data_IF_387411799451
#
_entry.id   IF_387411799451
#
_cell.length_a   1.000
_cell.length_b   1.000
_cell.length_c   1.000
_cell.angle_alpha   90.00
_cell.angle_beta   90.00
_cell.angle_gamma   90.00
#
_symmetry.space_group_name_H-M   'P 1'
#
loop_
_entity.id
_entity.type
_entity.pdbx_description
1 polymer ?
#
# COMPACT_ATOMS: atom_id res chain seq x y z
N UNK A 1 5.33 12.44 -3.76
CA UNK A 1 4.53 12.31 -5.32
C UNK A 1 3.88 13.85 -4.94
N UNK A 2 2.85 13.43 -4.15
CA UNK A 2 1.54 14.90 -4.12
C UNK A 2 2.68 16.39 -3.43
N UNK A 3 3.64 16.29 -2.74
CA UNK A 3 4.37 17.51 -2.05
C UNK A 3 5.53 17.94 -2.18
N UNK A 4 5.58 17.24 -3.95
CA UNK A 4 6.97 17.16 -4.41
C UNK A 4 7.66 18.97 -4.45
N UNK A 5 6.50 19.54 -4.95
CA UNK A 5 7.12 21.07 -5.09
C UNK A 5 7.07 21.88 -3.68
N UNK A 6 6.16 21.26 -2.94
CA UNK A 6 6.58 21.96 -1.30
C UNK A 6 7.87 21.50 -0.68
N UNK A 7 8.66 20.48 -0.80
CA UNK A 7 9.70 20.03 -0.21
C UNK A 7 11.22 20.26 -1.23
N UNK A 8 10.38 20.86 -2.76
CA UNK A 8 11.61 21.57 -3.49
C UNK A 8 11.68 22.98 -3.29
N UNK A 9 10.83 23.93 -2.86
CA UNK A 9 11.29 24.88 -2.29
C UNK A 9 11.57 25.01 -0.68
N UNK A 10 11.94 23.71 0.26
CA UNK A 10 12.59 24.12 1.21
C UNK A 10 13.72 23.20 0.96
N UNK A 11 14.42 23.08 -0.53
CA UNK A 11 15.56 22.65 -1.09
C UNK A 11 15.70 20.49 -0.68
N UNK A 12 14.53 19.98 -0.56
CA UNK A 12 14.44 18.82 0.10
C UNK A 12 14.04 17.87 -1.57
N UNK A 13 14.84 17.04 -1.78
CA UNK A 13 14.32 16.21 -2.56
C UNK A 13 13.70 15.28 -2.30
N UNK A 14 12.24 14.66 -2.28
CA UNK A 14 11.91 13.22 -1.94
C UNK A 14 11.51 12.19 -2.63
N UNK A 15 12.08 12.61 -3.98
CA UNK A 15 11.59 11.41 -4.97
C UNK A 15 13.06 10.72 -5.03
N UNK A 16 12.71 9.25 -5.85
CA UNK A 16 13.98 8.41 -5.81
C UNK A 16 14.95 9.01 -6.58
N UNK A 17 14.15 9.28 -7.84
CA UNK A 17 14.75 10.01 -9.21
C UNK A 17 14.91 11.36 -9.07
N UNK A 18 14.88 12.68 -8.49
CA UNK A 18 14.21 14.00 -8.36
C UNK A 18 13.03 14.31 -8.69
N UNK A 19 12.47 14.12 -9.63
CA UNK A 19 11.17 14.57 -10.76
C UNK A 19 10.33 13.28 -10.26
N UNK A 20 8.97 13.65 -10.61
CA UNK A 20 7.71 13.47 -10.84
C UNK A 20 7.34 12.34 -12.01
N UNK A 21 8.44 11.47 -12.84
CA UNK A 21 8.78 10.63 -13.67
C UNK A 21 8.03 9.43 -13.78
N UNK A 22 7.71 8.37 -14.56
CA UNK A 22 6.88 7.39 -14.84
C UNK A 22 7.77 6.04 -14.24
N UNK A 23 9.87 6.12 -13.67
CA UNK A 23 10.08 5.34 -13.15
C UNK A 23 9.77 5.20 -11.62
N UNK A 24 9.34 6.74 -11.25
CA UNK A 24 9.43 6.94 -9.44
C UNK A 24 7.75 6.47 -9.43
N UNK A 25 6.51 6.72 -10.54
CA UNK A 25 5.45 6.45 -10.72
C UNK A 25 5.48 4.21 -10.54
N UNK A 26 5.99 3.94 -10.95
CA UNK A 26 6.41 2.20 -11.47
C UNK A 26 6.74 1.86 -10.42
N UNK A 27 7.77 2.18 -9.61
CA UNK A 27 8.47 1.99 -8.54
C UNK A 27 7.14 1.94 -7.21
N UNK A 28 6.53 2.58 -7.23
CA UNK A 28 5.26 3.13 -6.40
C UNK A 28 4.27 1.66 -6.61
N UNK A 29 3.89 1.27 -7.80
CA UNK A 29 3.57 0.00 -8.27
C UNK A 29 4.18 -1.08 -7.89
N UNK A 30 5.30 -1.59 -7.84
CA UNK A 30 6.64 -2.73 -7.61
C UNK A 30 6.32 -2.37 -5.86
N UNK A 31 6.17 -1.56 -5.17
CA UNK A 31 6.27 -1.54 -3.56
C UNK A 31 4.65 -2.04 -3.29
N UNK A 32 3.79 -1.97 -3.92
CA UNK A 32 2.66 -2.04 -3.53
C UNK A 32 2.30 -3.35 -3.87
N UNK A 33 2.89 -3.84 -4.95
CA UNK A 33 2.59 -5.32 -5.05
C UNK A 33 3.14 -6.31 -4.29
N UNK A 34 4.61 -5.12 -3.87
CA UNK A 34 5.45 -6.57 -3.04
C UNK A 34 4.44 -6.69 -1.32
N UNK A 35 4.10 -4.84 -1.21
CA UNK A 35 3.53 -5.07 0.19
C UNK A 35 2.13 -6.03 0.05
N UNK A 36 1.29 -6.04 -0.99
CA UNK A 36 0.36 -7.09 -0.95
C UNK A 36 0.66 -8.55 -0.68
N UNK A 37 1.80 -8.72 -1.72
CA UNK A 37 2.23 -10.62 -1.23
C UNK A 37 3.07 -10.44 0.13
N UNK A 38 3.51 -9.36 0.98
CA UNK A 38 4.01 -9.86 2.50
C UNK A 38 2.56 -9.41 3.24
N UNK A 39 1.75 -8.91 3.06
CA UNK A 39 0.29 -8.76 3.87
C UNK A 39 -0.23 -9.76 4.21
N UNK A 40 -0.51 -10.77 2.78
CA UNK A 40 -1.16 -12.19 2.79
C UNK A 40 -0.10 -13.30 3.29
N UNK A 41 1.31 -12.98 3.46
CA UNK A 41 2.35 -14.23 3.29
C UNK A 41 1.19 -15.07 4.84
N UNK A 42 1.28 -14.42 6.10
CA UNK A 42 1.25 -14.82 6.97
C UNK A 42 -0.38 -16.05 7.14
N UNK A 43 -0.98 -16.20 5.92
CA UNK A 43 -2.04 -17.38 5.58
C UNK A 43 -1.11 -18.61 5.85
N UNK A 44 0.14 -18.43 4.84
CA UNK A 44 0.58 -19.77 4.92
C UNK A 44 1.45 -20.09 6.34
N UNK A 45 0.94 -19.50 7.47
CA UNK A 45 1.73 -20.33 8.57
C UNK A 45 3.34 -20.49 8.71
N UNK A 46 3.62 -20.03 7.77
CA UNK A 46 5.31 -19.39 8.01
C UNK A 46 6.27 -18.84 9.14
N UNK A 47 5.42 -17.65 9.50
CA UNK A 47 5.38 -16.53 10.45
C UNK A 47 5.65 -16.87 11.59
N UNK A 48 5.52 -17.94 12.33
CA UNK A 48 4.96 -17.96 13.87
C UNK A 48 4.13 -17.76 14.30
N UNK A 49 4.21 -17.24 15.39
CA UNK A 49 2.88 -16.47 15.72
C UNK A 49 2.24 -15.67 15.51
N UNK A 50 2.58 -14.97 14.32
CA UNK A 50 1.67 -14.49 13.29
C UNK A 50 1.19 -15.35 12.22
N UNK A 51 -0.21 -15.18 12.03
CA UNK A 51 -1.38 -16.39 11.72
C UNK A 51 -2.04 -15.15 10.86
N UNK A 52 -1.97 -15.79 9.82
CA UNK A 52 -4.08 -15.00 8.92
C UNK A 52 -4.35 -15.87 8.96
N UNK A 53 -5.88 -16.52 8.92
CA UNK A 53 -6.92 -17.03 8.67
C UNK A 53 -7.53 -16.60 6.91
N UNK A 54 -7.88 -17.74 6.25
CA UNK A 54 -8.15 -17.76 4.67
C UNK A 54 -9.13 -16.53 4.42
N UNK A 55 -9.77 -16.58 5.42
CA UNK A 55 -11.13 -15.21 5.55
C UNK A 55 -10.76 -14.00 5.06
N UNK A 56 -9.34 -13.41 6.32
CA UNK A 56 -9.08 -12.73 6.61
C UNK A 56 -8.12 -12.42 5.64
N UNK A 57 -7.27 -13.17 4.99
CA UNK A 57 -6.27 -13.03 4.07
C UNK A 57 -7.33 -12.47 2.94
N UNK A 58 -8.89 -13.27 2.31
CA UNK A 58 -8.74 -12.53 1.14
C UNK A 58 -9.45 -11.19 1.12
N UNK A 59 -9.69 -10.77 2.88
CA UNK A 59 -10.22 -9.24 2.97
C UNK A 59 -9.16 -8.63 3.05
N UNK A 60 -7.73 -9.09 3.04
CA UNK A 60 -6.44 -8.10 2.89
C UNK A 60 -6.18 -7.90 1.39
N UNK A 61 -6.33 -9.05 0.97
CA UNK A 61 -6.12 -9.71 -0.73
C UNK A 61 -6.81 -8.18 -1.40
N UNK A 62 -8.63 -8.25 -0.99
CA UNK A 62 -8.84 -7.03 -1.89
C UNK A 62 -8.83 -5.93 -1.29
N UNK A 63 -8.02 -5.13 -0.34
CA UNK A 63 -7.66 -4.04 -0.01
C UNK A 63 -6.94 -4.08 -0.65
N UNK A 64 -5.86 -4.66 -0.88
CA UNK A 64 -4.25 -4.60 -1.57
C UNK A 64 -4.94 -4.59 -2.88
N UNK A 65 -5.73 -5.02 -3.47
CA UNK A 65 -5.62 -4.99 -5.05
C UNK A 65 -6.61 -3.48 -5.35
N UNK A 66 -7.18 -3.07 -4.31
CA UNK A 66 -7.69 -1.69 -4.54
C UNK A 66 -6.32 -0.73 -4.85
N UNK A 67 -5.91 -0.64 -3.33
CA UNK A 67 -4.69 -0.27 -3.27
C UNK A 67 -3.63 -0.08 -4.58
N UNK A 68 -3.72 -1.68 -5.19
CA UNK A 68 -2.70 -1.56 -6.56
C UNK A 68 -3.61 -0.92 -7.70
N UNK A 69 -4.86 -0.89 -7.69
CA UNK A 69 -5.56 0.08 -8.71
C UNK A 69 -5.03 1.00 -8.90
N UNK A 70 -5.26 2.29 -7.85
CA UNK A 70 -4.67 3.05 -7.09
C UNK A 70 -3.33 3.38 -7.78
N UNK A 71 -2.75 2.87 -7.66
CA UNK A 71 -1.32 3.00 -7.82
C UNK A 71 -0.95 3.02 -9.63
N UNK A 72 -1.29 1.86 -10.00
CA UNK A 72 -1.39 1.92 -11.94
C UNK A 72 -1.76 3.19 -12.31
N UNK A 73 -3.39 3.71 -11.46
CA UNK A 73 -3.92 4.87 -12.21
C UNK A 73 -2.98 6.14 -12.00
N UNK A 74 -2.07 6.33 -10.80
CA UNK A 74 -1.11 7.35 -10.63
C UNK A 74 -0.16 6.66 -11.90
N UNK A 75 0.44 5.86 -11.82
CA UNK A 75 1.53 5.96 -13.21
C UNK A 75 0.63 5.83 -14.99
N UNK A 76 -0.72 5.67 -14.68
CA UNK A 76 -0.99 6.53 -16.00
C UNK A 76 -1.47 7.83 -15.91
N UNK A 77 -1.73 8.34 -14.83
CA UNK A 77 -2.27 9.70 -15.09
C UNK A 77 -1.57 10.73 -14.94
N UNK A 78 -0.46 10.31 -14.07
CA UNK A 78 0.58 11.14 -13.79
C UNK A 78 0.13 12.94 -13.08
N UNK A 79 -0.42 12.61 -12.20
CA UNK A 79 -1.04 13.78 -11.49
C UNK A 79 -1.61 14.06 -10.07
N UNK A 80 -1.52 15.32 -9.58
CA UNK A 80 -1.48 15.87 -8.05
C UNK A 80 -3.11 15.04 -8.12
N UNK A 81 -4.00 14.70 -8.29
CA UNK A 81 -5.27 14.65 -7.73
C UNK A 81 -4.90 12.71 -7.64
N UNK A 82 -4.78 12.42 -8.72
CA UNK A 82 -4.23 10.68 -8.79
C UNK A 82 -3.31 10.63 -7.33
N UNK A 83 -1.87 11.37 -7.64
CA UNK A 83 -1.37 11.00 -6.30
C UNK A 83 -2.23 11.23 -4.73
N UNK A 84 -3.03 11.76 -4.48
CA UNK A 84 -3.54 12.27 -3.04
C UNK A 84 -4.88 11.26 -3.11
N UNK A 85 -5.89 10.51 -4.33
CA UNK A 85 -5.96 9.51 -4.33
C UNK A 85 -5.56 8.29 -3.59
N UNK A 86 -4.46 8.22 -4.20
CA UNK A 86 -3.56 6.80 -3.38
C UNK A 86 -3.41 6.57 -2.25
N UNK A 87 -2.62 8.09 -1.52
CA UNK A 87 -2.54 8.48 -0.77
C UNK A 87 -3.42 8.04 0.57
N UNK A 88 -4.80 8.54 -0.22
CA UNK A 88 -5.82 8.29 0.91
C UNK A 88 -6.65 6.69 1.31
N UNK A 89 -6.52 6.09 -0.53
CA UNK A 89 -6.54 4.71 -0.28
C UNK A 89 -5.30 3.91 0.76
N UNK A 90 -4.05 4.30 0.65
CA UNK A 90 -3.18 3.81 1.37
C UNK A 90 -3.35 3.70 3.15
N UNK A 91 -3.39 4.85 2.95
CA UNK A 91 -3.99 5.39 4.47
C UNK A 91 -5.12 4.58 5.00
N UNK A 92 -5.98 3.97 4.45
CA UNK A 92 -7.32 3.17 4.75
C UNK A 92 -7.24 1.68 4.42
N UNK A 93 -5.97 1.38 3.47
CA UNK A 93 -5.58 0.04 3.49
C UNK A 93 -5.11 -0.48 4.90
N UNK A 94 -3.79 0.94 4.87
CA UNK A 94 -2.37 0.50 6.65
C UNK A 94 -3.63 0.50 7.66
N UNK A 95 -4.94 0.77 7.58
CA UNK A 95 -5.68 1.07 8.94
C UNK A 95 -6.68 -0.24 8.59
N UNK A 96 -7.34 -0.22 7.78
CA UNK A 96 -8.40 -1.76 7.41
C UNK A 96 -7.02 -2.98 7.94
N UNK A 97 -6.03 -3.03 6.88
CA UNK A 97 -5.52 -3.98 7.70
C UNK A 97 -5.33 -4.48 9.29
N UNK A 98 -4.53 -3.58 9.92
CA UNK A 98 -4.33 -3.20 11.04
C UNK A 98 -5.31 -4.51 12.04
N UNK A 99 -6.54 -3.71 11.61
CA UNK A 99 -7.59 -3.95 12.05
C UNK A 99 -8.17 -5.52 12.01
N UNK A 100 -8.09 -5.71 10.29
CA UNK A 100 -8.39 -7.39 10.39
C UNK A 100 -7.63 -8.09 11.03
N UNK A 101 -5.93 -7.65 11.11
CA UNK A 101 -5.08 -9.00 11.67
C UNK A 101 -5.60 -8.48 13.12
N UNK A 102 -6.02 -7.59 13.97
CA UNK A 102 -6.24 -7.91 15.58
C UNK A 102 -7.49 -8.42 15.46
N UNK A 103 -8.60 -8.49 14.65
CA UNK A 103 -9.58 -9.32 14.94
C UNK A 103 -9.65 -10.70 14.48
N UNK A 104 -9.04 -11.01 13.74
CA UNK A 104 -8.30 -12.62 13.35
C UNK A 104 -7.67 -13.33 14.40
N UNK A 105 -6.74 -12.27 14.77
CA UNK A 105 -6.13 -13.08 16.52
C UNK A 105 -7.25 -12.99 17.62
N UNK A 106 -7.87 -12.25 17.76
CA UNK A 106 -8.91 -12.35 18.63
C UNK A 106 -10.28 -13.28 18.66
N UNK A 107 -10.67 -13.96 17.59
CA UNK A 107 -11.81 -14.07 17.28
C UNK A 107 -11.30 -15.52 16.02
N UNK A 108 -10.47 -15.73 15.54
CA UNK A 108 -10.08 -16.96 15.48
C UNK A 108 -8.39 -17.60 15.31
N UNK A 109 -7.81 -17.17 16.21
CA UNK A 109 -6.76 -18.05 17.42
C UNK A 109 -6.59 -18.26 18.74
N UNK A 110 -7.89 -17.39 19.19
CA UNK A 110 -8.28 -17.51 20.63
C UNK A 110 -9.04 -19.15 20.78
#
# INVERSE_FOLDING_TARGET
>A
WMLHDDYQKAGINMLPTKKRDKSTALQIVLYSLWTIIISVFPVTGLTGDLRLSVWSAVIVLILGLVMLFYSINLYNRMNVAAAKKLFTVSILYLTLLQITYLIDKMYLWT
#
